data_IF_507562337495
#
_entry.id   IF_507562337495
#
_cell.length_a   1.000
_cell.length_b   1.000
_cell.length_c   1.000
_cell.angle_alpha   90.00
_cell.angle_beta   90.00
_cell.angle_gamma   90.00
#
_symmetry.space_group_name_H-M   'P 1'
#
loop_
_entity.id
_entity.type
_entity.pdbx_description
1 polymer ?
#
# COMPACT_ATOMS: atom_id res chain seq x y z
N UNK A 1 -19.48 -3.48 -16.85
CA UNK A 1 -18.96 -3.52 -15.77
C UNK A 1 -17.31 -3.57 -16.06
N UNK A 2 -16.36 -2.57 -15.96
CA UNK A 2 -15.27 -3.25 -16.11
C UNK A 2 -14.43 -4.48 -15.52
N UNK A 3 -14.24 -5.45 -16.37
CA UNK A 3 -13.97 -6.70 -15.26
C UNK A 3 -12.62 -6.49 -14.54
N UNK A 4 -12.91 -7.07 -13.50
CA UNK A 4 -11.94 -7.08 -11.94
C UNK A 4 -11.08 -8.00 -12.33
N UNK A 5 -10.81 -8.90 -13.43
CA UNK A 5 -9.94 -9.67 -13.31
C UNK A 5 -8.34 -9.28 -13.91
N UNK A 6 -8.17 -7.88 -14.67
CA UNK A 6 -6.88 -7.60 -15.34
C UNK A 6 -6.14 -6.95 -14.03
N UNK A 7 -6.82 -6.21 -13.40
CA UNK A 7 -5.81 -5.15 -12.15
C UNK A 7 -5.09 -6.46 -11.08
N UNK A 8 -3.54 -6.63 -11.55
CA UNK A 8 -2.89 -7.05 -10.85
C UNK A 8 -2.50 -6.72 -9.21
N UNK A 9 -3.03 -7.92 -8.57
CA UNK A 9 -3.01 -8.19 -7.05
C UNK A 9 -2.50 -6.82 -6.33
N UNK A 10 -1.12 -6.98 -6.79
CA UNK A 10 -0.06 -5.90 -5.92
C UNK A 10 -0.75 -4.42 -5.97
N UNK A 11 -1.56 -3.98 -7.42
CA UNK A 11 -1.92 -2.72 -7.57
C UNK A 11 -3.07 -2.85 -7.28
N UNK A 12 -4.32 -4.07 -6.70
CA UNK A 12 -5.15 -3.94 -5.44
C UNK A 12 -4.94 -3.08 -4.25
N UNK A 13 -3.84 -3.80 -3.88
CA UNK A 13 -3.28 -4.20 -2.41
C UNK A 13 -2.75 -2.40 -2.33
N UNK A 14 -1.99 -1.80 -3.72
CA UNK A 14 -1.57 -0.38 -3.48
C UNK A 14 -2.92 0.46 -3.46
N UNK A 15 -3.96 0.68 -4.27
CA UNK A 15 -5.09 1.19 -4.12
C UNK A 15 -5.59 0.91 -2.74
N UNK A 16 -5.54 -0.18 -1.89
CA UNK A 16 -6.33 -0.58 -0.79
C UNK A 16 -5.58 0.56 0.22
N UNK A 17 -4.11 0.74 -0.22
CA UNK A 17 -3.15 1.39 0.97
C UNK A 17 -3.71 3.15 0.81
N UNK A 18 -3.45 3.54 -0.03
CA UNK A 18 -3.67 4.73 -0.62
C UNK A 18 -5.30 5.03 -0.27
N UNK A 19 -6.77 4.44 -0.39
CA UNK A 19 -8.43 4.38 0.17
C UNK A 19 -8.07 4.58 1.86
N UNK A 20 -7.03 3.84 2.51
CA UNK A 20 -7.16 3.93 3.98
C UNK A 20 -6.38 5.25 4.58
N UNK A 21 -5.71 6.13 3.71
CA UNK A 21 -5.43 7.22 3.93
C UNK A 21 -3.76 6.89 4.21
N UNK A 22 -3.38 5.61 4.08
CA UNK A 22 -1.42 5.62 3.78
C UNK A 22 -0.77 6.62 2.92
N UNK A 23 -0.93 8.08 2.50
CA UNK A 23 -0.22 8.70 1.65
C UNK A 23 0.79 9.73 1.90
N UNK A 24 1.20 9.55 3.38
CA UNK A 24 1.68 10.46 3.75
C UNK A 24 2.77 10.03 4.89
N UNK A 25 4.22 10.26 5.39
CA UNK A 25 4.56 9.60 6.43
C UNK A 25 4.46 10.09 7.61
N UNK A 26 3.18 10.88 7.78
CA UNK A 26 2.46 11.58 8.74
C UNK A 26 1.41 10.69 8.95
N UNK A 27 1.07 9.61 7.96
CA UNK A 27 -0.14 8.91 7.90
C UNK A 27 -0.15 7.57 7.37
N UNK A 28 1.11 7.42 7.58
CA UNK A 28 2.05 5.78 7.50
C UNK A 28 1.32 4.74 8.48
N UNK A 29 1.25 3.53 7.97
CA UNK A 29 0.88 2.83 8.94
C UNK A 29 1.66 1.31 9.15
N UNK A 30 1.53 1.00 10.45
CA UNK A 30 2.28 -0.38 10.85
C UNK A 30 2.11 -1.29 10.27
N UNK A 31 2.19 -2.28 9.87
CA UNK A 31 2.21 -3.88 9.51
C UNK A 31 0.76 -4.22 9.89
N UNK A 32 0.37 -4.27 11.23
CA UNK A 32 -0.31 -4.88 12.00
C UNK A 32 -1.79 -3.84 11.80
N UNK A 33 -1.72 -2.68 11.50
CA UNK A 33 -2.46 -1.36 11.49
C UNK A 33 -2.87 -2.13 9.86
N UNK A 34 -2.30 -2.04 8.78
CA UNK A 34 -2.27 -2.67 7.33
C UNK A 34 -3.40 -4.00 7.13
N UNK A 35 -2.84 -4.84 8.44
CA UNK A 35 -3.22 -5.99 8.27
C UNK A 35 -4.94 -6.10 8.52
N UNK A 36 -4.90 -5.50 9.75
CA UNK A 36 -6.38 -4.81 9.88
C UNK A 36 -7.19 -4.60 8.79
N UNK A 37 -6.82 -3.37 8.76
CA UNK A 37 -7.60 -3.22 7.50
C UNK A 37 -7.76 -3.76 5.97
N UNK A 38 -6.85 -4.27 5.66
CA UNK A 38 -7.06 -5.85 4.45
C UNK A 38 -7.70 -7.15 4.73
N UNK A 39 -7.79 -7.06 6.20
CA UNK A 39 -8.42 -8.70 6.54
C UNK A 39 -7.19 -9.40 5.86
N UNK A 40 -6.20 -9.65 5.90
CA UNK A 40 -5.23 -10.34 5.63
C UNK A 40 -3.90 -10.09 6.27
N UNK A 41 -3.06 -11.23 6.82
CA UNK A 41 -2.23 -11.83 7.87
C UNK A 41 -1.11 -10.66 7.71
N UNK A 42 -0.16 -10.58 9.09
CA UNK A 42 0.86 -9.67 8.83
C UNK A 42 2.05 -10.42 7.61
N UNK A 43 2.11 -11.21 7.45
CA UNK A 43 3.21 -12.25 6.73
C UNK A 43 3.19 -11.84 4.91
N UNK A 44 1.80 -11.80 4.78
CA UNK A 44 1.15 -11.54 3.90
C UNK A 44 1.23 -10.45 3.32
N UNK A 45 1.02 -9.13 4.31
CA UNK A 45 1.00 -8.01 4.06
C UNK A 45 2.57 -7.47 4.03
N UNK A 46 3.28 -7.81 4.84
CA UNK A 46 5.08 -7.95 4.25
C UNK A 46 5.54 -8.07 3.33
N UNK A 47 5.05 -9.29 2.52
CA UNK A 47 5.48 -9.43 1.11
C UNK A 47 5.30 -8.36 -0.07
N UNK A 48 4.17 -8.26 0.18
CA UNK A 48 3.25 -7.26 -0.53
C UNK A 48 3.97 -5.70 -0.66
N UNK A 49 3.99 -5.49 1.02
CA UNK A 49 4.69 -4.40 0.94
C UNK A 49 6.23 -3.88 0.40
N UNK A 50 7.01 -5.45 0.58
CA UNK A 50 8.30 -5.24 -0.18
C UNK A 50 8.07 -5.50 -2.10
N UNK A 51 7.50 -6.04 -2.13
CA UNK A 51 7.27 -6.30 -3.62
C UNK A 51 6.74 -4.79 -4.26
N UNK A 52 5.82 -3.79 -3.68
CA UNK A 52 5.60 -2.39 -4.09
C UNK A 52 6.70 -1.57 -3.99
N UNK A 53 7.15 -1.98 -2.66
CA UNK A 53 8.78 -0.91 -1.89
C UNK A 53 9.76 -0.94 -3.33
N UNK A 54 10.30 -2.13 -3.84
CA UNK A 54 10.87 -2.38 -4.63
C UNK A 54 10.34 -1.94 -6.65
N UNK A 55 9.54 -1.35 -6.16
CA UNK A 55 8.93 -0.66 -7.59
C UNK A 55 8.96 0.41 -7.46
N UNK A 56 9.10 1.10 -5.95
CA UNK A 56 8.99 2.81 -5.56
C UNK A 56 7.59 3.11 -5.39
N UNK A 57 6.85 2.64 -5.26
CA UNK A 57 5.35 2.75 -5.14
C UNK A 57 4.66 2.90 -3.33
N UNK A 58 5.41 2.44 -2.69
CA UNK A 58 5.61 2.61 -1.34
C UNK A 58 6.72 2.92 -0.39
N UNK A 59 6.86 3.91 0.50
CA UNK A 59 8.01 3.54 1.25
C UNK A 59 7.51 3.75 2.37
N UNK A 60 8.63 3.25 2.93
CA UNK A 60 8.76 3.51 4.73
C UNK A 60 9.33 4.61 6.01
N UNK A 61 9.07 4.89 7.24
CA UNK A 61 9.37 5.98 8.03
C UNK A 61 9.44 4.90 9.15
N UNK A 62 10.32 5.76 10.26
CA UNK A 62 10.23 5.25 11.41
C UNK A 62 9.42 5.84 12.60
N UNK A 63 8.39 5.66 13.17
CA UNK A 63 7.77 6.69 14.28
C UNK A 63 7.53 6.09 15.15
N UNK A 64 8.22 6.33 16.20
CA UNK A 64 8.09 5.13 18.03
C UNK A 64 8.58 4.20 18.03
N UNK A 65 9.86 3.91 17.39
CA UNK A 65 10.63 2.59 17.29
C UNK A 65 9.73 0.94 16.45
N UNK A 66 8.69 2.04 15.84
CA UNK A 66 8.02 1.38 14.81
C UNK A 66 7.85 1.60 13.25
N UNK A 67 8.31 0.57 12.60
CA UNK A 67 8.86 0.41 11.01
C UNK A 67 6.91 0.95 10.40
N UNK A 68 6.70 2.06 9.97
CA UNK A 68 5.15 2.40 9.32
C UNK A 68 5.61 2.56 7.76
N UNK A 69 4.55 2.48 7.06
CA UNK A 69 4.18 2.00 5.69
C UNK A 69 3.53 3.66 4.85
N UNK A 70 3.93 3.96 3.75
CA UNK A 70 3.16 5.12 3.12
C UNK A 70 3.25 4.84 1.79
N UNK A 71 2.39 6.03 1.10
CA UNK A 71 2.23 5.19 -0.72
C UNK A 71 3.40 6.36 -1.11
N UNK A 72 4.19 6.72 -1.63
CA UNK A 72 5.00 7.52 -2.51
C UNK A 72 3.92 7.83 -3.92
N UNK A 73 4.34 9.67 -4.45
CA UNK A 73 3.89 10.18 -5.18
C UNK A 73 3.91 9.48 -6.14
N UNK A 74 4.97 8.14 -6.55
CA UNK A 74 5.03 7.46 -7.58
C UNK A 74 3.43 6.58 -8.00
N UNK A 75 3.05 5.53 -5.94
CA UNK A 75 2.38 4.53 -6.20
C UNK A 75 1.13 5.77 -6.37
N UNK A 76 0.79 6.92 -6.08
CA UNK A 76 -0.04 7.64 -6.09
C UNK A 76 -0.27 8.03 -7.44
N UNK A 77 0.71 8.11 -8.31
CA UNK A 77 0.04 8.01 -9.68
C UNK A 77 -0.59 6.99 -10.80
N UNK A 78 0.34 6.08 -9.89
CA UNK A 78 0.12 4.71 -10.21
C UNK A 78 -1.25 4.48 -9.94
N UNK A 79 -1.60 4.03 -8.87
CA UNK A 79 -3.14 4.20 -8.65
C UNK A 79 -4.46 4.91 -9.40
N UNK A 80 -3.65 6.53 -9.36
CA UNK A 80 -4.77 7.05 -10.28
C UNK A 80 -5.04 7.15 -11.61
N UNK A 81 -3.77 6.41 -12.12
CA UNK A 81 -3.60 5.99 -13.63
C UNK A 81 -4.55 4.02 -14.16
N UNK A 82 -4.79 3.94 -12.93
CA UNK A 82 -5.52 2.83 -13.22
C UNK A 82 -6.96 2.82 -13.32
N UNK A 83 -7.27 4.07 -13.02
CA UNK A 83 -8.75 4.22 -13.36
C UNK A 83 -8.96 5.10 -14.39
N UNK A 84 -8.13 5.30 -15.26
CA UNK A 84 -8.22 6.31 -16.75
C UNK A 84 -8.57 5.18 -17.99
#
# INVERSE_FOLDING_TARGET
MPNTDEIPDDIRFLTLLHNIGAISPERSLSIEEISRWAAIEPHEVREKLLKLSSKRYVNFCISGNVRRYYVTVEGMRKVLSTYS
#
